data_IF_207545678889
#
_entry.id   IF_207545678889
#
_cell.length_a   1.000
_cell.length_b   1.000
_cell.length_c   1.000
_cell.angle_alpha   90.00
_cell.angle_beta   90.00
_cell.angle_gamma   90.00
#
_symmetry.space_group_name_H-M   'P 1'
#
loop_
_entity.id
_entity.type
_entity.pdbx_description
1 polymer ?
#
# COMPACT_ATOMS: atom_id res chain seq x y z
N UNK A 1 -20.70 -0.33 -21.57
CA UNK A 1 -20.50 -0.61 -20.11
C UNK A 1 -19.40 -1.59 -20.62
N UNK A 2 -17.87 -1.14 -20.23
CA UNK A 2 -17.13 -2.99 -19.90
C UNK A 2 -17.32 -3.26 -18.49
N UNK A 3 -17.05 -4.74 -18.90
CA UNK A 3 -16.36 -5.41 -17.23
C UNK A 3 -14.78 -5.79 -16.88
N UNK A 4 -14.47 -5.69 -15.80
CA UNK A 4 -13.34 -5.76 -15.86
C UNK A 4 -13.44 -6.86 -14.71
N UNK A 5 -12.20 -7.57 -14.74
CA UNK A 5 -11.93 -8.72 -13.51
C UNK A 5 -10.20 -8.36 -13.66
N UNK A 6 -10.06 -7.41 -12.87
CA UNK A 6 -8.58 -7.64 -12.21
C UNK A 6 -8.25 -8.79 -11.19
N UNK A 7 -6.83 -8.76 -11.55
CA UNK A 7 -6.06 -10.06 -10.89
C UNK A 7 -4.99 -8.62 -10.49
N UNK A 8 -5.22 -8.72 -8.76
CA UNK A 8 -4.82 -7.30 -8.00
C UNK A 8 -3.25 -8.28 -7.56
N UNK A 9 -2.31 -6.85 -6.80
CA UNK A 9 -0.97 -7.26 -6.45
C UNK A 9 -1.47 -7.94 -4.46
N UNK A 10 -0.35 -8.17 -3.97
CA UNK A 10 -0.29 -9.41 -3.02
C UNK A 10 0.10 -8.14 -1.84
N UNK A 11 0.51 -6.62 -2.13
CA UNK A 11 1.20 -6.44 -1.06
C UNK A 11 0.17 -5.31 -0.46
N UNK A 12 0.08 -4.46 0.96
CA UNK A 12 -0.98 -3.33 0.86
C UNK A 12 -0.86 -2.31 0.56
N UNK A 13 0.54 -1.56 0.46
CA UNK A 13 0.77 -0.67 -0.82
C UNK A 13 0.42 -0.64 -2.12
N UNK A 14 0.96 -1.71 -2.47
CA UNK A 14 0.32 -1.94 -4.24
C UNK A 14 -0.87 -1.90 -4.46
N UNK A 15 -1.63 -2.51 -3.70
CA UNK A 15 -3.34 -2.55 -3.43
C UNK A 15 -3.64 -1.01 -3.36
N UNK A 16 -3.03 -0.23 -2.90
CA UNK A 16 -3.70 1.21 -2.81
C UNK A 16 -3.04 2.21 -3.83
N UNK A 17 -1.88 1.75 -4.20
CA UNK A 17 -1.44 2.36 -5.70
C UNK A 17 -2.07 1.87 -6.87
N UNK A 18 -2.90 0.13 -6.68
CA UNK A 18 -3.47 -0.11 -7.80
C UNK A 18 -5.21 0.52 -8.06
N UNK A 19 -5.49 1.04 -7.19
CA UNK A 19 -6.67 2.15 -7.19
C UNK A 19 -6.49 3.54 -8.58
N UNK A 20 -5.49 3.94 -8.63
CA UNK A 20 -4.65 4.75 -9.57
C UNK A 20 -5.46 4.24 -11.04
N UNK A 21 -4.99 2.74 -11.07
CA UNK A 21 -5.92 1.93 -12.14
C UNK A 21 -7.09 2.00 -12.36
N UNK A 22 -7.78 1.77 -11.40
CA UNK A 22 -9.43 1.70 -11.38
C UNK A 22 -9.99 3.00 -11.42
N UNK A 23 -9.69 4.21 -11.13
CA UNK A 23 -10.03 5.61 -11.15
C UNK A 23 -9.94 5.85 -12.57
N UNK A 24 -8.44 5.27 -13.60
CA UNK A 24 -8.40 5.60 -15.12
C UNK A 24 -9.37 5.11 -15.60
N UNK A 25 -9.62 3.67 -15.60
CA UNK A 25 -10.91 2.74 -15.83
C UNK A 25 -12.17 3.67 -16.31
N UNK A 26 -12.40 4.12 -14.53
CA UNK A 26 -13.96 5.01 -14.31
C UNK A 26 -13.42 6.29 -15.17
N UNK A 27 -12.65 6.72 -15.20
CA UNK A 27 -12.09 8.16 -15.99
C UNK A 27 -12.26 7.83 -17.76
N UNK A 28 -12.09 6.66 -18.07
CA UNK A 28 -12.60 6.26 -19.87
C UNK A 28 -14.15 5.60 -20.13
N UNK A 29 -14.63 4.92 -19.16
CA UNK A 29 -16.09 4.40 -18.85
C UNK A 29 -16.65 4.96 -17.66
N UNK A 30 -17.38 6.10 -17.44
CA UNK A 30 -17.74 5.94 -15.84
C UNK A 30 -19.19 4.51 -15.60
N UNK A 31 -19.54 4.03 -16.45
CA UNK A 31 -20.03 2.64 -16.19
C UNK A 31 -19.41 1.44 -16.25
N UNK A 32 -17.98 1.74 -16.35
CA UNK A 32 -16.89 0.20 -16.07
C UNK A 32 -17.40 -0.22 -14.91
N UNK A 33 -17.73 -1.86 -14.93
CA UNK A 33 -17.87 -2.65 -13.72
C UNK A 33 -16.40 -3.17 -13.34
N UNK A 34 -16.09 -3.09 -12.22
CA UNK A 34 -14.76 -3.54 -12.25
C UNK A 34 -14.92 -4.40 -10.37
N UNK A 35 -14.27 -5.50 -10.59
CA UNK A 35 -14.16 -6.76 -9.59
C UNK A 35 -12.95 -7.62 -9.50
N UNK A 36 -12.29 -6.87 -8.37
CA UNK A 36 -10.87 -7.31 -7.84
C UNK A 36 -10.62 -8.66 -7.14
N UNK A 37 -9.47 -9.64 -7.97
CA UNK A 37 -9.06 -10.86 -7.11
C UNK A 37 -7.75 -10.12 -6.29
N UNK A 38 -7.93 -10.37 -5.34
CA UNK A 38 -6.80 -10.20 -3.74
C UNK A 38 -6.80 -11.34 -2.87
N UNK A 39 -5.89 -11.65 -2.20
CA UNK A 39 -5.46 -11.98 -1.50
C UNK A 39 -6.91 -11.67 0.17
N UNK A 40 -6.98 -12.49 0.87
CA UNK A 40 -7.89 -12.26 1.72
C UNK A 40 -8.36 -10.64 2.43
N UNK A 41 -6.85 -10.36 3.20
CA UNK A 41 -6.94 -9.38 3.73
C UNK A 41 -6.54 -8.26 2.96
N UNK A 42 -7.08 -8.11 1.36
CA UNK A 42 -7.12 -7.31 0.81
C UNK A 42 -8.72 -6.35 0.83
N UNK A 43 -9.73 -7.76 0.80
CA UNK A 43 -10.96 -7.11 0.70
C UNK A 43 -11.63 -6.04 1.75
N UNK A 44 -11.11 -5.57 2.63
CA UNK A 44 -11.12 -4.59 3.55
C UNK A 44 -11.07 -3.28 2.87
N UNK A 45 -9.40 -3.47 2.68
CA UNK A 45 -9.11 -1.94 1.70
C UNK A 45 -9.90 -1.78 0.00
N UNK A 46 -9.96 -2.70 -0.82
CA UNK A 46 -11.35 -2.99 -1.67
C UNK A 46 -12.51 -2.60 -1.86
N UNK A 47 -13.21 -2.64 -0.12
CA UNK A 47 -14.35 -2.51 0.33
C UNK A 47 -13.90 -0.74 0.26
N UNK A 48 -13.44 -0.41 0.43
CA UNK A 48 -13.05 1.59 0.99
C UNK A 48 -12.78 2.08 -0.50
N UNK A 49 -12.67 1.46 -1.61
CA UNK A 49 -12.43 1.95 -3.03
C UNK A 49 -13.55 1.99 -3.81
N UNK A 50 -14.60 3.12 -4.04
CA UNK A 50 -15.84 3.33 -4.57
C UNK A 50 -15.30 2.77 -6.14
N UNK A 51 -14.70 2.97 -6.66
CA UNK A 51 -14.46 1.97 -7.98
C UNK A 51 -14.76 0.62 -8.09
N UNK A 52 -14.39 0.13 -7.71
CA UNK A 52 -14.49 -1.51 -6.95
C UNK A 52 -15.97 -1.86 -6.66
N UNK A 53 -16.31 -2.90 -7.38
CA UNK A 53 -17.70 -3.04 -6.90
C UNK A 53 -18.17 -4.46 -6.21
N UNK A 54 -17.19 -5.64 -6.54
CA UNK A 54 -16.53 -6.60 -5.78
C UNK A 54 -14.94 -7.25 -5.46
N UNK A 55 -14.73 -7.58 -4.44
CA UNK A 55 -14.05 -8.23 -4.36
C UNK A 55 -13.69 -9.61 -3.93
N UNK A 56 -12.96 -10.47 -4.91
CA UNK A 56 -13.17 -11.54 -4.79
C UNK A 56 -11.63 -12.28 -4.31
N UNK A 57 -12.04 -13.01 -3.52
CA UNK A 57 -11.21 -14.03 -2.69
C UNK A 57 -10.70 -14.68 -3.12
N UNK A 58 -9.08 -14.93 -3.30
CA UNK A 58 -8.45 -16.13 -4.20
C UNK A 58 -7.49 -16.49 -2.98
N UNK A 59 -8.12 -18.00 -2.37
CA UNK A 59 -8.05 -18.98 -1.33
C UNK A 59 -6.66 -19.82 -1.74
N UNK A 60 -5.19 -18.78 -1.77
CA UNK A 60 -4.35 -19.79 -1.88
C UNK A 60 -3.35 -18.45 -1.34
N UNK A 61 -2.68 -19.62 -0.80
CA UNK A 61 -1.39 -19.10 0.11
C UNK A 61 -0.45 -18.21 -0.55
N UNK A 62 0.92 -17.55 0.35
CA UNK A 62 1.76 -16.88 -0.46
C UNK A 62 2.83 -18.12 -0.98
N UNK A 63 3.12 -17.61 -2.33
CA UNK A 63 3.95 -19.32 -3.08
C UNK A 63 3.20 -20.01 -3.62
N UNK A 64 1.97 -19.95 -2.91
CA UNK A 64 1.42 -21.20 -3.49
C UNK A 64 0.83 -21.46 -5.12
N UNK A 65 1.17 -22.37 -5.37
CA UNK A 65 0.95 -22.79 -7.60
C UNK A 65 -0.89 -22.54 -7.36
N UNK A 66 -1.49 -23.48 -6.77
CA UNK A 66 -2.76 -23.50 -6.39
C UNK A 66 -4.02 -23.31 -7.61
N UNK A 67 -3.00 -24.47 -8.64
CA UNK A 67 -4.06 -24.60 -9.88
C UNK A 67 -5.21 -25.16 -9.84
N UNK A 68 -5.09 -25.94 -9.04
CA UNK A 68 -7.18 -26.31 -8.59
C UNK A 68 -8.23 -25.53 -8.59
N UNK A 69 -7.41 -24.96 -7.70
CA UNK A 69 -8.16 -23.01 -6.84
C UNK A 69 -8.73 -22.44 -7.75
N UNK A 70 -7.38 -21.97 -8.47
CA UNK A 70 -7.14 -20.90 -9.69
C UNK A 70 -8.45 -21.19 -11.01
N UNK A 71 -8.25 -22.69 -11.02
CA UNK A 71 -8.99 -23.30 -12.05
C UNK A 71 -10.77 -23.11 -11.63
N UNK A 72 -10.97 -23.74 -10.60
CA UNK A 72 -12.57 -23.69 -9.65
C UNK A 72 -12.77 -22.42 -9.80
N UNK A 73 -11.95 -21.38 -9.38
CA UNK A 73 -12.58 -19.84 -9.26
C UNK A 73 -13.01 -19.14 -11.13
N UNK A 74 -11.80 -19.81 -11.86
CA UNK A 74 -11.67 -19.11 -13.11
C UNK A 74 -13.11 -19.74 -13.74
N UNK A 75 -13.79 -20.93 -13.52
CA UNK A 75 -14.65 -21.40 -14.18
C UNK A 75 -15.74 -21.10 -13.72
N UNK A 76 -16.59 -20.74 -12.29
CA UNK A 76 -17.26 -20.00 -11.43
C UNK A 76 -17.56 -18.57 -12.06
N UNK A 77 -16.53 -17.60 -12.01
CA UNK A 77 -16.56 -16.63 -12.62
C UNK A 77 -17.19 -16.21 -14.27
N UNK A 78 -17.20 -18.03 -14.71
CA UNK A 78 -17.47 -17.68 -16.42
C UNK A 78 -19.29 -16.57 -16.54
N UNK A 79 -19.82 -16.93 -15.63
CA UNK A 79 -21.09 -16.11 -15.60
C UNK A 79 -21.07 -14.25 -15.64
N UNK A 80 -20.20 -14.28 -15.05
CA UNK A 80 -20.13 -12.97 -15.24
C UNK A 80 -19.89 -12.34 -16.48
N UNK A 81 -19.23 -12.69 -17.66
CA UNK A 81 -19.12 -12.55 -18.68
C UNK A 81 -18.02 -11.26 -18.70
N UNK A 82 -17.20 -11.30 -18.25
CA UNK A 82 -15.89 -9.98 -18.33
C UNK A 82 -15.43 -9.93 -19.43
N UNK A 83 -15.38 -8.44 -20.42
CA UNK A 83 -14.97 -8.49 -21.28
C UNK A 83 -13.12 -8.37 -21.24
N UNK A 84 -12.70 -7.66 -20.27
CA UNK A 84 -11.03 -7.91 -19.79
C UNK A 84 -10.64 -8.07 -18.88
N UNK A 85 -9.66 -8.56 -18.67
CA UNK A 85 -8.75 -9.26 -17.77
C UNK A 85 -7.38 -8.27 -17.20
N UNK A 86 -7.34 -7.26 -16.57
CA UNK A 86 -6.31 -6.85 -15.60
C UNK A 86 -5.18 -7.68 -15.08
N UNK A 87 -4.14 -8.12 -15.44
CA UNK A 87 -3.31 -9.32 -14.35
C UNK A 87 -1.79 -7.93 -14.40
N UNK A 88 -2.41 -7.67 -12.95
CA UNK A 88 -1.23 -6.46 -12.45
C UNK A 88 0.11 -7.60 -12.14
N UNK A 89 0.18 -8.56 -11.31
CA UNK A 89 0.98 -9.37 -10.83
C UNK A 89 1.78 -9.76 -12.66
N UNK A 90 3.28 -10.10 -11.84
CA UNK A 90 3.59 -10.65 -13.26
C UNK A 90 4.04 -12.08 -13.52
N UNK A 91 3.51 -13.20 -12.71
CA UNK A 91 4.38 -14.45 -12.39
C UNK A 91 2.69 -15.49 -13.41
N UNK A 92 3.56 -16.56 -13.51
CA UNK A 92 2.48 -17.41 -14.99
C UNK A 92 1.15 -17.65 -14.07
N UNK A 93 0.86 -18.39 -12.65
CA UNK A 93 -0.02 -18.40 -12.15
C UNK A 93 -1.08 -17.19 -11.93
N UNK A 94 -0.69 -15.94 -11.67
CA UNK A 94 -1.73 -15.00 -11.61
C UNK A 94 -2.42 -14.88 -13.10
N UNK A 95 -2.21 -15.38 -14.15
CA UNK A 95 -2.98 -15.15 -15.45
C UNK A 95 -4.10 -16.65 -15.51
N UNK A 96 -3.90 -17.41 -14.37
CA UNK A 96 -4.47 -18.66 -14.45
C UNK A 96 -5.73 -18.34 -14.52
N UNK A 97 -7.03 -17.78 -13.60
CA UNK A 97 -7.56 -17.04 -13.54
C UNK A 97 -8.74 -16.20 -14.43
N UNK A 98 -8.44 -15.40 -15.08
CA UNK A 98 -8.69 -14.75 -16.36
C UNK A 98 -9.19 -15.94 -17.52
N UNK A 99 -7.67 -17.01 -17.51
CA UNK A 99 -8.03 -17.69 -18.31
C UNK A 99 -8.87 -18.66 -18.62
N UNK A 100 -9.27 -19.29 -17.27
CA UNK A 100 -10.11 -20.06 -17.39
C UNK A 100 -11.49 -19.93 -16.80
N UNK A 101 -11.81 -17.93 -16.84
CA UNK A 101 -12.65 -17.66 -16.61
C UNK A 101 -13.31 -17.63 -17.81
N UNK A 102 -12.55 -17.67 -19.20
CA UNK A 102 -12.33 -17.49 -20.91
C UNK A 102 -12.92 -16.23 -20.87
N UNK A 103 -12.22 -15.20 -20.42
CA UNK A 103 -12.04 -13.52 -20.67
C UNK A 103 -11.24 -13.32 -21.72
N UNK A 104 -12.31 -12.50 -22.89
CA UNK A 104 -11.91 -12.29 -24.42
C UNK A 104 -10.64 -11.11 -24.11
N UNK A 105 -10.30 -10.52 -23.40
CA UNK A 105 -8.88 -9.58 -23.56
C UNK A 105 -8.71 -9.66 -22.39
N UNK A 106 -7.10 -10.67 -22.45
CA UNK A 106 -6.62 -10.43 -20.84
C UNK A 106 -5.15 -9.90 -20.79
N UNK A 107 -5.07 -9.03 -20.67
CA UNK A 107 -3.77 -7.72 -20.44
C UNK A 107 -2.84 -8.02 -19.53
N UNK A 108 -1.55 -7.68 -19.84
CA UNK A 108 -0.68 -7.71 -18.70
C UNK A 108 0.61 -7.91 -19.34
N UNK A 109 2.00 -7.23 -18.34
CA UNK A 109 2.91 -7.15 -18.79
C UNK A 109 3.45 -8.65 -19.20
N UNK A 110 4.64 -9.06 -20.37
CA UNK A 110 5.01 -10.19 -20.66
C UNK A 110 6.48 -10.34 -19.12
N UNK A 111 5.94 -11.60 -18.40
CA UNK A 111 6.67 -12.31 -17.33
C UNK A 111 6.38 -13.65 -17.54
N UNK A 112 7.51 -14.47 -16.93
CA UNK A 112 7.31 -15.87 -16.53
C UNK A 112 6.71 -16.76 -18.21
N UNK A 113 6.79 -16.14 -19.49
CA UNK A 113 6.51 -17.21 -20.56
C UNK A 113 5.19 -17.57 -20.58
N UNK A 114 3.84 -16.33 -19.97
CA UNK A 114 2.78 -16.71 -20.12
C UNK A 114 1.97 -16.40 -21.80
N UNK A 115 2.67 -16.22 -22.79
CA UNK A 115 2.22 -16.14 -23.86
C UNK A 115 0.51 -16.75 -24.21
N UNK A 116 0.31 -17.83 -23.76
CA UNK A 116 -0.69 -18.78 -23.62
C UNK A 116 -1.87 -17.75 -23.28
N UNK A 117 -1.48 -17.55 -21.80
CA UNK A 117 -2.73 -17.01 -20.96
C UNK A 117 -2.90 -15.82 -20.93
N UNK A 118 -1.96 -15.22 -21.19
CA UNK A 118 -2.25 -13.54 -21.82
C UNK A 118 -2.51 -13.37 -23.37
N UNK A 119 -3.45 -12.87 -24.18
CA UNK A 119 -3.50 -12.58 -25.40
C UNK A 119 -3.26 -10.82 -25.74
N UNK A 120 -3.03 -9.67 -25.04
CA UNK A 120 -2.77 -8.55 -24.98
C UNK A 120 -1.62 -8.46 -24.03
N UNK A 121 -0.49 -8.74 -24.36
CA UNK A 121 0.80 -9.09 -23.98
C UNK A 121 1.61 -7.70 -24.14
N UNK A 122 2.11 -6.42 -22.87
CA UNK A 122 2.49 -5.35 -22.82
C UNK A 122 4.47 -5.50 -22.31
N UNK A 123 5.13 -5.19 -23.41
CA UNK A 123 6.28 -5.00 -22.93
C UNK A 123 6.72 -3.88 -21.77
N UNK A 124 7.44 -4.03 -20.51
CA UNK A 124 7.63 -3.17 -19.23
C UNK A 124 8.53 -2.84 -19.98
N UNK A 125 8.91 -1.27 -20.10
CA UNK A 125 9.70 -0.65 -20.41
C UNK A 125 10.29 0.25 -19.06
N UNK A 126 11.30 0.16 -18.10
CA UNK A 126 11.45 0.43 -17.26
C UNK A 126 12.01 1.96 -16.97
N UNK A 127 12.75 2.07 -18.10
CA UNK A 127 13.18 3.88 -18.01
C UNK A 127 12.22 4.46 -18.14
N UNK A 128 10.74 4.31 -18.72
CA UNK A 128 9.78 4.86 -19.04
C UNK A 128 8.55 5.03 -17.87
N UNK A 129 8.61 3.52 -17.59
CA UNK A 129 7.23 3.08 -16.14
C UNK A 129 8.34 2.92 -14.95
N UNK A 130 8.65 3.77 -14.50
CA UNK A 130 10.28 3.79 -13.59
C UNK A 130 9.28 3.88 -11.85
N UNK A 131 7.82 3.85 -12.20
CA UNK A 131 7.13 3.93 -10.95
C UNK A 131 6.20 3.00 -10.98
N UNK A 132 5.74 2.24 -8.95
CA UNK A 132 4.97 1.15 -9.47
C UNK A 132 3.34 1.76 -9.91
N UNK A 133 3.09 2.66 -9.99
CA UNK A 133 1.86 3.14 -10.07
C UNK A 133 1.59 3.82 -11.56
N UNK A 134 3.01 3.79 -12.52
CA UNK A 134 2.89 4.13 -13.53
C UNK A 134 2.54 2.84 -14.23
N UNK A 135 3.30 1.82 -13.92
CA UNK A 135 3.09 0.52 -14.36
C UNK A 135 1.54 0.17 -14.44
N UNK A 136 1.09 0.26 -13.28
CA UNK A 136 -0.16 -0.29 -12.95
C UNK A 136 -0.96 0.33 -13.97
N UNK A 137 -1.49 1.88 -14.34
CA UNK A 137 -2.25 3.38 -14.74
C UNK A 137 -2.11 2.98 -16.10
N UNK A 138 -0.98 2.20 -16.39
CA UNK A 138 -0.62 1.85 -18.22
C UNK A 138 -1.40 0.74 -18.67
N UNK A 139 -1.39 -0.45 -17.85
CA UNK A 139 -2.36 -1.64 -18.56
C UNK A 139 -3.54 -0.94 -18.73
N UNK A 140 -4.18 -0.05 -17.64
CA UNK A 140 -5.54 0.43 -17.91
C UNK A 140 -5.91 1.19 -18.99
N UNK A 141 -4.93 1.80 -20.10
CA UNK A 141 -4.85 2.68 -21.09
C UNK A 141 -4.25 1.77 -22.64
N UNK A 142 -5.14 2.12 -23.54
CA UNK A 142 -4.79 1.53 -25.05
C UNK A 142 -3.13 1.43 -25.46
N UNK A 143 -2.70 0.43 -25.59
CA UNK A 143 -1.28 0.41 -25.99
C UNK A 143 -1.05 1.09 -26.82
N UNK A 144 -1.57 2.00 -27.87
CA UNK A 144 -0.85 3.53 -27.92
C UNK A 144 -0.77 4.31 -27.24
N UNK A 145 -1.40 4.28 -26.24
CA UNK A 145 -1.57 5.63 -25.31
C UNK A 145 -0.52 4.81 -23.99
N UNK A 146 0.14 4.08 -23.88
CA UNK A 146 0.27 3.56 -22.63
C UNK A 146 1.76 4.18 -21.94
N UNK A 147 2.25 5.31 -22.79
CA UNK A 147 3.29 5.65 -22.30
C UNK A 147 3.09 7.35 -21.85
N UNK A 148 3.95 7.97 -20.70
CA UNK A 148 3.28 7.77 -19.43
C UNK A 148 1.73 8.26 -19.17
N UNK A 149 1.00 7.64 -18.75
CA UNK A 149 -0.47 8.51 -18.10
C UNK A 149 0.26 10.54 -17.63
N UNK A 150 0.11 11.51 -18.40
CA UNK A 150 0.71 12.48 -17.94
C UNK A 150 0.08 13.04 -16.11
N UNK A 151 -0.91 12.58 -16.02
CA UNK A 151 -1.96 12.55 -14.75
C UNK A 151 -2.55 11.44 -14.29
N UNK A 152 -1.33 10.66 -12.99
CA UNK A 152 -1.61 9.48 -12.51
C UNK A 152 -2.81 10.13 -11.44
N UNK A 153 -4.49 9.46 -11.47
CA UNK A 153 -5.08 10.12 -10.27
C UNK A 153 -4.41 9.24 -8.81
N UNK A 154 -4.55 10.13 -7.68
CA UNK A 154 -4.23 9.50 -6.69
C UNK A 154 -5.62 8.69 -6.00
N UNK A 155 -4.73 8.23 -5.60
CA UNK A 155 -5.84 6.90 -4.71
C UNK A 155 -6.19 7.62 -3.63
N UNK A 156 -7.86 7.69 -3.47
CA UNK A 156 -8.30 7.95 -2.49
C UNK A 156 -9.25 7.10 -1.62
N UNK A 157 -9.14 6.43 -0.21
CA UNK A 157 -9.78 5.91 0.03
C UNK A 157 -11.27 6.24 0.79
N UNK A 158 -12.57 5.92 0.92
CA UNK A 158 -13.43 6.12 1.75
C UNK A 158 -12.83 5.97 3.51
N UNK A 159 -13.41 6.67 4.13
CA UNK A 159 -13.01 6.97 5.56
C UNK A 159 -15.01 6.28 6.00
N UNK A 160 -14.82 6.13 7.00
CA UNK A 160 -15.97 5.43 8.15
C UNK A 160 -16.01 6.38 9.26
N UNK A 161 -16.62 7.80 9.93
CA UNK A 161 -17.17 8.55 10.69
C UNK A 161 -17.38 7.62 12.05
N UNK A 162 -18.55 6.77 11.55
CA UNK A 162 -19.00 5.90 12.89
C UNK A 162 -17.84 4.99 13.31
N UNK A 163 -16.83 4.12 12.82
CA UNK A 163 -15.92 3.82 13.13
C UNK A 163 -15.08 4.46 13.74
N UNK A 164 -14.97 5.54 13.40
CA UNK A 164 -13.77 6.44 14.08
C UNK A 164 -14.37 6.52 15.75
N UNK A 165 -15.56 7.25 15.65
CA UNK A 165 -15.60 7.02 17.12
C UNK A 165 -15.88 6.24 17.92
N UNK A 166 -16.28 4.75 17.42
CA UNK A 166 -16.01 3.69 18.27
C UNK A 166 -14.66 3.33 18.43
N UNK A 167 -13.72 3.69 17.53
CA UNK A 167 -12.61 3.77 17.92
C UNK A 167 -11.81 4.20 19.27
N UNK A 168 -12.01 5.61 19.08
CA UNK A 168 -11.89 6.03 20.13
C UNK A 168 -12.20 6.08 21.54
N UNK A 169 -13.50 5.82 21.62
CA UNK A 169 -14.02 4.89 22.68
C UNK A 169 -13.63 3.76 23.27
N UNK A 170 -13.19 2.73 21.94
CA UNK A 170 -12.15 1.43 22.25
C UNK A 170 -11.05 1.42 22.83
N UNK A 171 -10.30 2.31 22.73
CA UNK A 171 -9.02 2.86 23.00
C UNK A 171 -8.70 3.58 23.89
N UNK A 172 -9.30 4.48 24.10
CA UNK A 172 -9.70 5.47 25.20
C UNK A 172 -8.75 6.47 24.45
N UNK A 173 -8.52 7.01 23.53
CA UNK A 173 -7.88 7.97 22.58
C UNK A 173 -8.47 9.39 23.09
N UNK A 174 -7.48 10.14 23.10
CA UNK A 174 -7.64 11.60 23.91
C UNK A 174 -7.86 12.00 22.31
N UNK A 175 -8.82 13.55 22.62
CA UNK A 175 -8.99 14.59 21.72
C UNK A 175 -8.07 15.57 21.00
N UNK A 176 -6.46 15.31 21.80
CA UNK A 176 -5.37 15.94 20.91
C UNK A 176 -4.96 15.67 19.53
N UNK A 177 -4.50 16.70 18.91
CA UNK A 177 -4.02 16.40 17.54
C UNK A 177 -3.39 15.17 17.65
N UNK A 178 -3.22 14.27 16.62
CA UNK A 178 -2.54 12.76 16.79
C UNK A 178 -1.09 12.77 15.33
N UNK A 179 -0.20 11.93 15.96
CA UNK A 179 0.88 11.51 15.34
C UNK A 179 1.15 9.93 14.95
N UNK A 180 0.49 9.55 14.37
CA UNK A 180 0.51 8.26 13.90
C UNK A 180 1.73 7.52 13.32
N UNK A 181 2.81 6.74 14.05
CA UNK A 181 3.79 6.08 14.12
C UNK A 181 3.95 4.87 13.62
N UNK A 182 4.19 4.00 12.37
CA UNK A 182 4.49 3.17 11.65
C UNK A 182 5.78 2.92 11.82
N UNK A 183 6.38 1.91 12.16
CA UNK A 183 7.80 1.42 12.51
C UNK A 183 8.01 -0.14 11.98
N UNK A 184 6.51 -0.37 11.54
CA UNK A 184 6.58 -1.89 10.78
C UNK A 184 7.26 -1.84 9.57
N UNK A 185 8.36 -2.94 9.06
CA UNK A 185 8.59 -3.10 8.09
C UNK A 185 8.75 -4.43 7.09
N UNK A 186 7.80 -4.60 7.21
CA UNK A 186 7.25 -6.33 6.23
C UNK A 186 7.96 -7.04 5.38
N UNK A 187 8.76 -5.81 4.51
CA UNK A 187 9.82 -6.40 3.46
C UNK A 187 10.96 -6.95 4.33
N UNK A 188 11.52 -6.65 4.88
CA UNK A 188 12.86 -6.58 6.08
C UNK A 188 13.40 -5.53 6.79
N UNK A 189 14.06 -5.80 7.56
CA UNK A 189 14.53 -5.21 8.62
C UNK A 189 15.50 -3.75 7.82
N UNK A 190 16.18 -4.23 6.71
CA UNK A 190 16.88 -3.09 5.95
C UNK A 190 15.92 -1.93 5.91
N UNK A 191 14.70 -1.47 6.30
CA UNK A 191 13.75 -0.57 5.79
C UNK A 191 13.30 -0.28 7.52
N UNK A 192 13.88 -0.75 8.37
CA UNK A 192 13.18 -0.38 9.50
C UNK A 192 14.19 0.91 10.39
N UNK A 193 13.67 1.58 10.11
CA UNK A 193 14.16 3.19 11.28
C UNK A 193 14.16 2.63 12.61
N UNK A 194 15.36 2.87 13.14
CA UNK A 194 15.64 2.87 14.31
C UNK A 194 14.32 2.53 15.65
N UNK A 195 14.20 1.49 16.37
CA UNK A 195 13.12 1.77 17.16
C UNK A 195 13.19 2.39 18.44
N UNK A 196 14.00 2.75 19.40
CA UNK A 196 14.70 4.13 19.70
C UNK A 196 14.43 5.16 19.34
N UNK A 197 14.69 5.59 18.17
CA UNK A 197 13.94 6.65 17.22
C UNK A 197 12.81 7.18 17.00
N UNK A 198 11.98 6.25 17.33
CA UNK A 198 10.94 6.33 17.05
C UNK A 198 10.44 6.67 18.17
N UNK A 199 11.11 6.04 19.45
CA UNK A 199 10.49 6.37 20.55
C UNK A 199 11.02 7.63 21.04
N UNK A 200 12.28 8.48 20.65
CA UNK A 200 12.40 9.49 20.53
C UNK A 200 11.43 10.63 20.04
N UNK A 201 10.95 10.43 19.02
CA UNK A 201 9.77 11.28 18.15
C UNK A 201 8.97 11.37 18.74
N UNK A 202 8.49 9.98 19.38
CA UNK A 202 7.02 10.01 20.65
C UNK A 202 6.80 10.67 21.19
N UNK A 203 8.07 10.94 22.22
CA UNK A 203 8.73 11.66 23.59
C UNK A 203 8.13 13.15 22.96
N UNK A 204 8.75 13.64 22.17
CA UNK A 204 8.92 14.93 21.46
C UNK A 204 7.64 15.52 21.22
N UNK A 205 6.89 14.30 20.41
CA UNK A 205 5.98 15.01 20.11
C UNK A 205 4.73 15.21 20.92
N UNK A 206 4.90 14.06 22.27
CA UNK A 206 3.90 14.44 23.23
C UNK A 206 4.39 15.39 24.62
N UNK A 207 5.48 15.98 24.00
CA UNK A 207 6.25 17.18 25.05
C UNK A 207 5.42 18.51 24.13
N UNK A 208 5.05 18.23 22.59
CA UNK A 208 4.63 19.31 21.91
C UNK A 208 3.11 19.58 22.04
N UNK A 209 2.56 18.48 22.57
CA UNK A 209 1.29 18.31 22.92
C UNK A 209 0.29 17.59 22.04
N UNK A 210 0.67 16.81 20.93
CA UNK A 210 0.15 15.65 20.63
C UNK A 210 -0.14 14.14 21.53
N UNK A 211 -1.03 13.55 20.82
CA UNK A 211 -0.93 12.12 21.43
C UNK A 211 -0.27 11.11 20.01
N UNK A 212 0.28 10.20 20.39
CA UNK A 212 0.85 9.29 19.43
C UNK A 212 0.22 7.79 19.49
N UNK A 213 -0.12 7.60 18.47
CA UNK A 213 -0.51 6.32 18.03
C UNK A 213 0.41 5.17 17.40
N UNK A 214 0.59 4.46 18.00
CA UNK A 214 1.85 3.08 17.13
C UNK A 214 0.70 2.04 16.26
N UNK A 215 0.16 2.46 14.86
CA UNK A 215 -0.12 1.64 14.34
C UNK A 215 0.75 0.03 13.65
N UNK A 216 0.19 -0.81 13.73
CA UNK A 216 0.88 -2.14 13.10
C UNK A 216 0.14 -3.27 12.86
N UNK A 217 0.45 -4.78 12.61
CA UNK A 217 0.33 -5.80 12.58
C UNK A 217 0.54 -6.42 13.98
N UNK A 218 0.21 -7.50 14.14
CA UNK A 218 0.55 -8.62 15.13
C UNK A 218 2.39 -8.51 15.88
N UNK A 219 2.70 -8.48 14.84
CA UNK A 219 4.11 -8.77 14.89
C UNK A 219 4.98 -7.68 14.94
N UNK A 220 4.23 -6.40 15.25
CA UNK A 220 4.56 -4.91 15.61
C UNK A 220 4.75 -4.63 16.68
N UNK A 221 3.39 -5.52 17.67
CA UNK A 221 3.30 -5.17 18.93
C UNK A 221 4.63 -5.01 20.13
N UNK A 222 5.25 -5.98 19.99
CA UNK A 222 6.70 -5.75 20.90
C UNK A 222 7.11 -4.25 20.56
N UNK A 223 7.74 -3.88 19.32
CA UNK A 223 8.39 -2.72 18.52
C UNK A 223 7.56 -1.61 19.17
N UNK A 224 5.64 -1.63 19.28
CA UNK A 224 5.23 -1.00 19.88
C UNK A 224 5.15 -0.52 20.96
N UNK A 225 4.98 -1.43 21.87
CA UNK A 225 5.55 -1.42 23.63
C UNK A 225 6.65 -0.44 23.59
N UNK A 226 7.84 -0.82 23.33
CA UNK A 226 8.89 -0.23 22.97
C UNK A 226 8.87 0.59 22.95
N UNK A 227 7.99 1.34 21.85
CA UNK A 227 8.47 3.10 21.16
C UNK A 227 7.26 3.77 22.48
N UNK A 228 6.33 3.35 23.44
CA UNK A 228 5.81 3.93 24.08
C UNK A 228 6.10 4.26 25.66
N UNK A 229 6.74 3.03 25.86
CA UNK A 229 7.59 2.58 27.37
C UNK A 229 7.72 3.80 27.78
N UNK A 230 6.88 3.96 29.27
CA UNK A 230 7.25 5.79 30.20
C UNK A 230 6.98 6.66 29.54
N UNK A 231 6.41 6.61 28.03
CA UNK A 231 5.86 8.21 27.73
C UNK A 231 3.89 8.64 28.19
N UNK A 232 3.29 7.60 28.81
CA UNK A 232 2.17 8.01 29.54
C UNK A 232 1.01 7.29 28.80
N UNK A 233 -0.49 8.01 29.19
CA UNK A 233 -1.26 7.99 28.58
C UNK A 233 -1.53 8.84 27.34
N UNK A 234 -1.18 9.50 26.69
CA UNK A 234 -0.96 10.11 25.14
C UNK A 234 -0.19 9.20 24.47
N UNK A 235 0.21 8.15 24.54
CA UNK A 235 1.28 6.75 23.80
C UNK A 235 0.11 5.72 23.64
N UNK A 236 -0.27 5.36 22.67
CA UNK A 236 -0.84 4.12 22.69
C UNK A 236 -0.62 3.46 21.61
N UNK A 237 -0.38 2.09 22.04
CA UNK A 237 0.10 1.06 20.83
C UNK A 237 -1.33 0.20 20.23
N UNK A 238 -1.62 0.47 19.15
CA UNK A 238 -2.36 -0.05 18.40
C UNK A 238 -2.53 -0.80 17.55
N UNK A 239 -0.73 -1.41 17.53
CA UNK A 239 -0.34 -2.93 16.91
C UNK A 239 -1.11 -4.27 16.75
N UNK A 240 -1.51 -4.49 16.57
CA UNK A 240 -2.34 -6.07 16.39
C UNK A 240 -3.55 -5.81 17.09
N UNK A 241 -3.89 -4.89 17.63
CA UNK A 241 -5.35 -4.36 18.41
C UNK A 241 -6.66 -3.47 17.01
N UNK A 242 -5.90 -3.21 16.15
CA UNK A 242 -6.58 -2.72 14.92
C UNK A 242 -6.80 -3.90 14.25
N UNK A 243 -8.13 -4.00 12.96
CA UNK A 243 -8.18 -4.14 11.72
C UNK A 243 -7.40 -3.29 10.57
N UNK A 244 -7.40 -3.49 9.45
CA UNK A 244 -6.68 -3.04 8.32
C UNK A 244 -7.59 -1.67 8.21
N UNK A 245 -8.58 -2.33 8.22
CA UNK A 245 -9.91 -1.27 7.84
C UNK A 245 -10.01 0.08 9.15
N UNK A 246 -9.43 0.07 10.31
CA UNK A 246 -9.36 0.89 11.64
C UNK A 246 -8.40 1.80 11.24
N UNK A 247 -7.18 0.94 11.02
CA UNK A 247 -6.25 1.71 10.40
C UNK A 247 -6.38 2.97 9.59
N UNK A 248 -7.20 2.86 8.86
CA UNK A 248 -7.72 3.37 7.50
C UNK A 248 -8.37 4.69 7.92
N UNK A 249 -9.11 4.29 8.58
CA UNK A 249 -10.38 5.40 9.60
C UNK A 249 -9.55 6.25 10.78
N UNK A 250 -8.36 5.32 11.58
CA UNK A 250 -7.84 6.11 12.29
C UNK A 250 -6.42 7.13 11.51
N UNK A 251 -6.17 7.04 10.61
CA UNK A 251 -4.71 7.54 9.70
C UNK A 251 -5.78 9.24 9.16
N UNK A 252 -6.84 8.83 9.02
CA UNK A 252 -7.71 9.58 8.34
C UNK A 252 -7.80 10.95 9.42
N UNK A 253 -7.80 10.65 10.69
CA UNK A 253 -7.97 11.70 11.60
C UNK A 253 -6.75 11.84 12.21
N UNK A 254 -5.65 11.55 11.90
CA UNK A 254 -4.19 11.62 12.76
C UNK A 254 -3.95 13.13 11.68
N UNK A 255 -3.40 14.01 12.65
CA UNK A 255 -2.48 15.11 11.20
C UNK A 255 -1.19 14.77 10.52
N UNK A 256 -0.53 14.04 11.07
CA UNK A 256 0.74 13.41 10.86
C UNK A 256 0.61 11.91 10.65
N UNK A 257 1.71 11.35 9.47
CA UNK A 257 1.76 10.08 9.69
C UNK A 257 3.55 9.56 9.65
N UNK A 258 4.02 9.11 10.33
CA UNK A 258 5.40 9.06 10.09
C UNK A 258 6.15 7.62 10.07
N UNK A 259 6.25 7.02 8.76
CA UNK A 259 6.38 5.63 8.24
C UNK A 259 7.59 5.38 7.73
N UNK A 260 8.44 3.83 8.00
CA UNK A 260 9.25 3.56 7.16
C UNK A 260 8.34 3.42 5.59
N UNK A 261 8.94 3.06 4.77
CA UNK A 261 8.20 2.37 3.30
C UNK A 261 7.38 1.57 3.27
N UNK A 262 6.15 1.64 3.80
CA UNK A 262 5.17 0.63 4.34
C UNK A 262 3.93 0.78 3.83
N UNK A 263 3.23 -0.42 3.63
CA UNK A 263 2.06 -0.46 3.37
C UNK A 263 1.02 0.61 3.84
N UNK A 264 0.98 0.79 5.01
CA UNK A 264 0.28 1.87 6.01
C UNK A 264 0.50 3.66 5.77
N UNK A 265 1.75 3.36 5.34
CA UNK A 265 2.28 5.08 4.45
C UNK A 265 1.65 4.91 3.50
N UNK A 266 1.20 4.22 2.41
CA UNK A 266 0.50 4.47 0.97
C UNK A 266 -1.35 4.65 1.71
N UNK A 267 -1.51 3.92 2.77
CA UNK A 267 -2.66 3.87 2.90
C UNK A 267 -3.36 5.67 3.57
N UNK A 268 -2.09 6.02 4.55
CA UNK A 268 -2.23 7.49 5.09
C UNK A 268 -1.85 8.24 3.65
N UNK A 269 -1.33 7.98 2.68
CA UNK A 269 -1.72 9.14 1.93
C UNK A 269 -2.98 9.08 0.67
N UNK A 270 -3.42 7.93 0.98
CA UNK A 270 -4.95 7.79 0.55
C UNK A 270 -5.96 8.53 1.21
N UNK A 271 -6.27 8.87 2.84
CA UNK A 271 -6.89 9.56 2.88
C UNK A 271 -6.26 10.74 3.07
N UNK A 272 -5.36 11.36 2.90
CA UNK A 272 -4.98 12.51 2.74
C UNK A 272 -4.65 13.13 4.37
N UNK A 273 -3.67 12.21 4.81
CA UNK A 273 -2.77 12.70 5.68
C UNK A 273 -1.38 13.24 5.51
N UNK A 274 -0.74 13.98 6.23
CA UNK A 274 0.52 14.79 6.15
C UNK A 274 1.38 13.12 6.32
N UNK A 275 2.04 13.44 5.45
CA UNK A 275 2.93 11.81 5.22
C UNK A 275 4.25 11.97 5.57
N UNK A 276 5.17 11.90 6.82
CA UNK A 276 6.88 11.83 6.49
C UNK A 276 7.15 10.51 6.21
N UNK A 277 7.93 10.22 4.79
CA UNK A 277 8.38 8.65 4.61
C UNK A 277 9.30 8.66 4.65
N UNK A 278 10.34 7.57 5.37
CA UNK A 278 11.56 7.32 5.85
C UNK A 278 11.97 5.99 4.99
N UNK A 279 12.85 6.18 3.93
CA UNK A 279 13.43 5.92 2.92
C UNK A 279 15.32 5.18 3.48
N UNK A 280 15.53 4.50 2.67
CA UNK A 280 16.73 4.03 2.79
C UNK A 280 16.85 3.09 2.00
N UNK A 281 17.08 1.72 2.60
CA UNK A 281 16.64 0.44 1.20
C UNK A 281 16.22 0.45 0.20
N UNK A 282 15.31 1.16 0.08
CA UNK A 282 14.12 1.24 -1.01
C UNK A 282 14.27 2.94 -1.59
N UNK A 283 13.58 2.57 -2.86
CA UNK A 283 13.60 3.95 -3.27
C UNK A 283 11.86 4.79 -3.46
N UNK A 284 11.95 6.03 -3.17
CA UNK A 284 10.91 6.59 -3.30
C UNK A 284 10.56 7.11 -4.73
N UNK A 285 11.79 7.62 -5.32
CA UNK A 285 11.15 7.42 -6.75
C UNK A 285 10.52 6.17 -7.34
N UNK A 286 10.54 4.97 -6.78
CA UNK A 286 10.04 3.99 -7.57
C UNK A 286 8.60 4.00 -6.85
N UNK A 287 8.41 4.15 -5.46
CA UNK A 287 7.17 3.43 -4.40
C UNK A 287 6.90 4.72 -3.63
N UNK A 288 6.82 6.09 -4.15
CA UNK A 288 6.26 7.38 -3.61
C UNK A 288 5.08 7.29 -2.82
N UNK A 289 4.48 7.78 -1.60
CA UNK A 289 3.68 8.55 -1.37
C UNK A 289 2.66 9.19 -1.84
N UNK A 290 1.66 8.66 -2.77
CA UNK A 290 0.51 9.12 -3.65
C UNK A 290 -0.08 10.30 -3.45
N UNK A 291 0.66 10.90 -2.73
CA UNK A 291 0.13 12.65 -2.32
C UNK A 291 0.75 13.50 -2.41
N UNK A 292 0.19 15.25 -2.39
CA UNK A 292 1.07 16.60 -2.95
C UNK A 292 1.47 16.85 -0.63
N UNK A 293 0.59 16.22 0.02
CA UNK A 293 0.75 16.23 1.65
C UNK A 293 1.94 15.43 1.87
N UNK A 294 3.24 15.35 1.52
CA UNK A 294 4.69 14.17 1.86
C UNK A 294 5.48 15.16 2.35
N UNK A 295 6.42 14.60 3.54
CA UNK A 295 8.07 15.21 3.43
C UNK A 295 8.70 13.70 3.39
N UNK A 296 9.41 13.45 2.92
CA UNK A 296 10.52 12.42 2.27
C UNK A 296 12.02 12.51 2.97
N UNK A 297 11.94 11.54 3.94
CA UNK A 297 13.87 11.33 4.60
C UNK A 297 14.21 10.36 4.20
N UNK A 298 15.61 10.84 2.87
CA UNK A 298 16.62 9.96 2.36
C UNK A 298 17.58 10.43 2.65
N UNK A 299 18.88 9.68 3.09
CA UNK A 299 20.12 10.39 3.18
C UNK A 299 21.01 9.98 1.64
N UNK A 300 20.49 9.89 1.06
CA UNK A 300 20.70 9.12 -0.64
C UNK A 300 22.17 8.73 -0.34
N UNK A 301 22.58 7.78 0.45
CA UNK A 301 23.48 6.91 0.47
C UNK A 301 24.68 6.54 -0.95
N UNK A 302 25.70 6.45 -0.95
CA UNK A 302 26.20 5.52 -2.30
C UNK A 302 25.33 4.35 -2.48
N UNK A 303 25.22 3.77 -1.36
CA UNK A 303 24.77 2.42 -1.15
C UNK A 303 23.30 2.24 -1.41
N UNK A 304 22.54 3.33 -1.41
CA UNK A 304 20.90 3.39 -1.44
C UNK A 304 20.91 3.92 -2.64
N UNK A 305 19.40 3.39 -3.46
CA UNK A 305 18.75 2.00 -2.80
C UNK A 305 19.45 0.65 -3.15
N UNK A 306 19.71 -0.44 -2.25
CA UNK A 306 20.04 -1.25 -2.61
C UNK A 306 18.85 -2.20 -2.64
N UNK A 307 17.57 -2.56 -2.36
CA UNK A 307 16.54 -3.29 -2.26
C UNK A 307 16.74 -4.46 -2.20
N UNK A 308 17.54 -4.81 -0.81
CA UNK A 308 17.94 -5.42 -0.41
C UNK A 308 16.66 -5.93 1.10
N UNK A 309 16.85 -7.27 1.43
CA UNK A 309 15.55 -7.33 2.19
C UNK A 309 16.51 -7.02 4.14
N UNK A 310 17.93 -7.29 3.83
CA UNK A 310 19.34 -7.42 5.00
C UNK A 310 20.31 -6.57 4.24
N UNK A 311 20.64 -5.86 5.15
CA UNK A 311 21.80 -5.01 4.68
C UNK A 311 22.99 -5.86 4.10
N UNK A 312 23.41 -5.49 2.76
CA UNK A 312 24.57 -6.65 2.40
C UNK A 312 25.84 -5.86 3.08
N UNK A 313 25.83 -4.83 3.52
CA UNK A 313 26.89 -3.92 4.43
C UNK A 313 26.80 -3.95 5.74
N UNK A 314 25.99 -4.61 6.33
CA UNK A 314 25.22 -4.95 8.36
C UNK A 314 25.38 -3.91 8.53
N UNK A 315 25.78 -2.64 8.15
CA UNK A 315 25.90 -1.26 9.02
C UNK A 315 24.50 -0.45 9.34
N UNK A 316 23.64 -0.61 7.98
CA UNK A 316 22.56 0.01 8.26
C UNK A 316 22.56 1.44 8.01
N UNK A 317 23.36 2.03 7.93
CA UNK A 317 23.85 3.91 7.79
C UNK A 317 22.84 4.59 7.45
N UNK A 318 22.10 3.72 6.26
CA UNK A 318 20.85 4.86 5.34
C UNK A 318 19.97 5.24 6.66
N UNK A 319 19.11 4.30 7.79
CA UNK A 319 18.47 3.78 8.91
C UNK A 319 19.06 4.81 10.03
N UNK A 320 20.26 4.13 10.13
CA UNK A 320 21.42 4.50 11.37
C UNK A 320 21.45 6.17 11.78
N UNK A 321 22.04 6.67 10.41
CA UNK A 321 22.61 7.75 10.21
C UNK A 321 20.95 8.94 10.10
N UNK A 322 20.08 8.90 10.02
CA UNK A 322 18.91 9.25 9.80
C UNK A 322 18.02 9.81 11.30
N UNK A 323 18.97 10.88 12.00
CA UNK A 323 18.47 10.74 13.57
C UNK A 323 17.23 11.65 13.77
N UNK A 324 16.44 11.00 14.82
CA UNK A 324 15.73 11.45 15.36
C UNK A 324 15.24 13.10 15.06
N UNK A 325 16.54 14.02 15.57
CA UNK A 325 16.45 15.45 15.45
C UNK A 325 16.00 16.20 14.27
N UNK A 326 16.95 15.44 12.97
CA UNK A 326 16.36 15.35 11.66
C UNK A 326 14.80 15.07 11.86
N UNK A 327 14.09 14.47 11.60
CA UNK A 327 12.67 14.29 11.27
C UNK A 327 11.87 14.93 12.61
N UNK A 328 12.68 15.14 13.52
CA UNK A 328 11.57 15.79 14.54
C UNK A 328 11.63 17.07 14.22
N UNK A 329 12.21 18.46 13.63
CA UNK A 329 12.43 19.15 13.22
C UNK A 329 11.22 19.19 12.42
N UNK A 330 11.27 18.22 11.60
CA UNK A 330 10.38 18.66 9.94
C UNK A 330 8.86 18.11 10.34
N UNK A 331 8.59 16.92 11.52
CA UNK A 331 7.14 16.46 11.52
C UNK A 331 6.60 17.70 12.69
N UNK A 332 7.67 18.49 13.67
CA UNK A 332 6.75 19.63 14.70
C UNK A 332 6.73 20.73 14.14
N UNK A 333 7.75 21.08 13.52
CA UNK A 333 7.65 22.42 12.34
C UNK A 333 6.25 22.94 11.94
N UNK A 334 5.79 23.77 12.65
CA UNK A 334 4.60 24.07 12.33
C UNK A 334 4.31 25.01 10.47
#
# INVERSE_FOLDING_TARGET
MAKYLIVGPSWVGDMVMAQSLFITLKQRDEEAIIDVIGPNWSSPILARMPEVRNSITLPTGHGEWGISTRRKLGHSLRSEHYDHAIVIPRSWKSALVPFFAKVTHRIGFTGEQRYILLNERRKLDKSILNQTVKRFTSLGLPNELAYPPMDIPLPALRVDSDNQKKLFQQHNLSNRPAIALMAGAEFGPSKQWPIAYFHELAKSAIEAGYQVWVLGGPKDQNDGEAIISHLGEFAVNLCGKTQLVDAIDLLAIAEKAVSNDSGLMHIAAAVGTEVHGIYGSTSELFTPPLTSNKTIHNLHLECSPCFKRTCPLEHTNCQNQLTPDMIIRTVLTQ
#
